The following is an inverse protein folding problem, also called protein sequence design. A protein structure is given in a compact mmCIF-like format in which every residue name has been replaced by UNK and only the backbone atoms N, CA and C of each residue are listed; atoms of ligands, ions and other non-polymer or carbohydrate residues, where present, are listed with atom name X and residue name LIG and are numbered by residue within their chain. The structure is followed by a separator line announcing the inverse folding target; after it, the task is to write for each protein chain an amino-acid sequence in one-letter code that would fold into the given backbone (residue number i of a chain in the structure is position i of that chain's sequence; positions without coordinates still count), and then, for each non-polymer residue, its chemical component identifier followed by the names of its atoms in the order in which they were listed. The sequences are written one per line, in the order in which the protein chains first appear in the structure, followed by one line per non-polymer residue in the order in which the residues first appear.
data_IF_743836257719
#
_entry.id   IF_743836257719
#
_cell.length_a   1.000
_cell.length_b   1.000
_cell.length_c   1.000
_cell.angle_alpha   90.00
_cell.angle_beta   90.00
_cell.angle_gamma   90.00
#
_symmetry.space_group_name_H-M   'P 1'
#
loop_
_entity.id
_entity.type
_entity.pdbx_description
1 polymer ?
#
# COMPACT_ATOMS: atom_id res chain seq x y z
N UNK A 1 -11.71 18.91 13.18
CA UNK A 1 -11.86 19.91 14.13
C UNK A 1 -11.57 21.27 13.22
N UNK A 2 -10.96 21.14 13.00
CA UNK A 2 -9.94 22.40 12.21
C UNK A 2 -10.75 22.86 11.39
N UNK A 3 -12.15 22.70 10.54
CA UNK A 3 -13.19 23.29 10.00
C UNK A 3 -14.09 24.17 10.87
N UNK A 4 -14.49 23.53 11.89
CA UNK A 4 -15.56 23.87 12.71
C UNK A 4 -14.83 24.87 13.48
N UNK A 5 -13.28 25.19 13.52
CA UNK A 5 -12.54 26.37 14.70
C UNK A 5 -12.63 27.85 13.60
N UNK A 6 -12.42 27.30 11.95
CA UNK A 6 -12.50 27.84 11.26
C UNK A 6 -13.20 28.56 10.65
N UNK A 7 -14.23 27.92 10.56
CA UNK A 7 -16.02 28.36 10.49
C UNK A 7 -16.26 29.74 11.86
N UNK A 8 -16.02 28.98 12.99
CA UNK A 8 -16.35 29.43 13.56
C UNK A 8 -16.13 31.08 13.89
N UNK A 9 -14.14 30.86 13.82
CA UNK A 9 -13.30 32.37 14.21
C UNK A 9 -14.15 33.38 12.86
N UNK A 10 -14.73 32.53 11.84
CA UNK A 10 -14.79 33.84 10.36
C UNK A 10 -16.00 34.31 10.99
N UNK A 11 -16.87 33.50 11.42
CA UNK A 11 -18.78 34.17 12.19
C UNK A 11 -17.99 35.38 13.09
N UNK A 12 -16.91 35.18 13.88
CA UNK A 12 -16.92 35.56 14.93
C UNK A 12 -15.62 37.29 14.65
N UNK A 13 -15.26 36.76 13.94
CA UNK A 13 -15.01 38.84 12.81
C UNK A 13 -15.71 38.99 12.13
N UNK A 14 -16.85 38.08 11.16
CA UNK A 14 -17.65 39.04 11.10
C UNK A 14 -18.86 39.76 11.90
N UNK A 15 -19.28 38.87 13.15
CA UNK A 15 -19.63 39.53 13.78
C UNK A 15 -19.62 40.69 14.57
N UNK A 16 -18.12 41.05 14.69
CA UNK A 16 -17.65 41.98 15.41
C UNK A 16 -18.38 43.22 14.45
N UNK A 17 -18.29 43.25 12.67
CA UNK A 17 -18.37 44.16 11.77
C UNK A 17 -20.13 44.80 12.01
N UNK A 18 -20.80 43.45 13.10
CA UNK A 18 -22.65 43.57 13.43
C UNK A 18 -22.58 44.18 14.77
N UNK A 19 -21.56 44.36 15.73
CA UNK A 19 -22.23 44.17 17.43
C UNK A 19 -22.91 43.52 18.00
N UNK A 20 -22.76 42.61 17.53
CA UNK A 20 -23.75 41.15 17.92
C UNK A 20 -23.99 40.28 18.78
N UNK A 21 -22.32 40.46 19.73
CA UNK A 21 -22.42 39.27 20.62
C UNK A 21 -22.32 39.60 22.40
N UNK A 22 -22.94 38.88 22.99
CA UNK A 22 -22.94 38.95 24.59
C UNK A 22 -21.67 38.18 24.88
N UNK A 23 -21.01 39.01 26.48
CA UNK A 23 -19.84 38.39 26.53
C UNK A 23 -20.61 36.61 27.40
N UNK A 24 -21.59 36.40 27.30
CA UNK A 24 -21.87 34.95 28.09
C UNK A 24 -21.78 34.13 26.62
N UNK A 25 -22.18 34.18 25.70
CA UNK A 25 -21.97 33.53 24.04
C UNK A 25 -20.37 33.57 24.07
N UNK A 26 -19.74 34.14 24.06
CA UNK A 26 -17.92 34.03 24.03
C UNK A 26 -17.69 32.43 25.12
N UNK A 27 -18.25 32.77 26.29
CA UNK A 27 -17.71 32.27 27.21
C UNK A 27 -18.69 30.76 27.28
N UNK A 28 -19.72 30.32 26.47
CA UNK A 28 -20.01 29.14 26.48
C UNK A 28 -19.02 28.75 24.88
N UNK A 29 -18.94 29.72 24.31
CA UNK A 29 -18.27 29.08 23.30
C UNK A 29 -17.15 28.71 23.35
N UNK A 30 -15.76 29.28 24.68
CA UNK A 30 -14.69 29.04 24.94
C UNK A 30 -14.67 27.65 26.22
N UNK A 31 -16.03 27.71 26.66
CA UNK A 31 -16.04 26.06 27.88
C UNK A 31 -16.38 25.16 26.50
N UNK A 32 -17.10 25.30 25.84
CA UNK A 32 -17.59 24.31 24.89
C UNK A 32 -16.25 23.47 23.55
N UNK A 33 -15.52 24.58 23.28
CA UNK A 33 -14.08 24.09 22.96
C UNK A 33 -13.23 23.58 24.02
N UNK A 34 -13.09 23.67 25.44
CA UNK A 34 -12.26 23.55 25.98
C UNK A 34 -12.96 21.61 26.51
N UNK A 35 -14.58 21.73 26.53
CA UNK A 35 -14.79 20.20 26.68
C UNK A 35 -14.79 19.37 25.74
N UNK A 36 -14.50 19.50 24.21
CA UNK A 36 -14.43 19.27 23.14
C UNK A 36 -12.62 19.07 23.02
N UNK A 37 -11.60 20.01 23.65
CA UNK A 37 -10.64 19.46 23.51
C UNK A 37 -9.84 18.08 24.68
N UNK A 38 -10.40 18.18 25.51
CA UNK A 38 -10.66 16.95 26.59
C UNK A 38 -11.23 16.11 26.19
N UNK A 39 -12.41 15.59 25.90
CA UNK A 39 -12.98 14.71 25.38
C UNK A 39 -12.46 13.76 24.22
N UNK A 40 -11.58 14.65 23.54
CA UNK A 40 -11.28 14.01 22.05
C UNK A 40 -9.66 13.35 22.75
N UNK A 41 -8.57 13.79 23.16
CA UNK A 41 -7.17 13.07 23.84
C UNK A 41 -6.95 12.99 24.92
N UNK A 42 -7.33 11.63 25.20
CA UNK A 42 -6.58 10.23 26.11
C UNK A 42 -4.80 10.02 26.29
N UNK A 43 -4.22 10.95 25.52
CA UNK A 43 -2.85 11.07 25.87
C UNK A 43 -2.01 11.77 26.42
N UNK A 44 -1.43 11.58 28.06
CA UNK A 44 -0.64 12.23 29.00
C UNK A 44 0.41 13.96 28.31
N UNK A 45 0.70 13.38 27.40
CA UNK A 45 2.09 13.85 26.83
C UNK A 45 1.56 15.33 26.15
N UNK A 46 0.70 15.81 25.77
CA UNK A 46 0.42 17.35 24.71
C UNK A 46 -0.36 18.06 25.14
N UNK A 47 -0.88 17.79 26.43
CA UNK A 47 -2.14 18.52 27.03
C UNK A 47 -1.61 19.79 27.18
N UNK A 48 0.01 20.45 27.96
CA UNK A 48 0.08 21.33 27.93
C UNK A 48 0.53 22.32 26.84
N UNK A 49 0.53 21.65 25.61
CA UNK A 49 1.45 22.36 24.31
C UNK A 49 -0.77 22.38 23.69
N UNK A 50 -1.59 21.98 24.02
CA UNK A 50 -2.97 22.22 23.24
C UNK A 50 -3.36 23.28 24.12
N UNK A 51 -3.09 22.81 25.10
CA UNK A 51 -3.83 24.47 26.77
C UNK A 51 -2.76 25.58 26.09
N UNK A 52 -1.82 25.46 25.86
CA UNK A 52 -1.03 26.33 25.04
C UNK A 52 -1.59 27.51 24.20
N UNK A 53 -1.50 26.41 23.24
CA UNK A 53 -1.92 27.16 21.59
C UNK A 53 -3.64 27.52 21.52
N UNK A 54 -4.04 27.20 22.63
CA UNK A 54 -5.48 27.51 22.93
C UNK A 54 -5.82 28.94 23.52
N UNK A 55 -4.90 29.19 24.33
CA UNK A 55 -5.30 30.00 25.52
C UNK A 55 -4.21 31.23 24.58
N UNK A 56 -3.73 31.08 23.64
CA UNK A 56 -2.79 32.15 22.48
C UNK A 56 -3.67 32.42 21.91
N UNK A 57 -4.53 31.45 20.55
CA UNK A 57 -5.35 31.90 19.96
C UNK A 57 -6.95 32.54 21.18
N UNK A 58 -7.68 32.44 22.15
CA UNK A 58 -8.18 33.42 22.69
C UNK A 58 -7.29 34.82 23.33
N UNK A 59 -6.43 34.48 23.38
CA UNK A 59 -5.29 35.87 23.83
C UNK A 59 -5.61 36.82 22.38
N UNK A 60 -5.39 36.38 21.77
CA UNK A 60 -5.22 36.90 20.21
C UNK A 60 -6.88 37.50 20.10
N UNK A 61 -7.63 36.72 19.94
CA UNK A 61 -9.21 36.72 19.80
C UNK A 61 -9.72 38.15 20.87
N UNK A 62 -9.20 38.20 22.04
CA UNK A 62 -9.52 39.49 23.14
C UNK A 62 -8.83 40.63 22.44
N UNK A 63 -7.40 40.45 22.41
CA UNK A 63 -6.84 41.62 21.42
C UNK A 63 -6.73 42.59 20.49
N UNK A 64 -7.46 41.34 19.27
CA UNK A 64 -8.88 41.50 18.53
C UNK A 64 -9.56 42.34 18.82
N UNK A 65 -10.71 42.12 19.68
CA UNK A 65 -11.78 42.25 19.97
C UNK A 65 -11.63 43.85 21.02
N UNK A 66 -11.36 43.52 22.18
CA UNK A 66 -11.10 44.92 22.73
C UNK A 66 -9.82 46.02 22.39
N UNK A 67 -9.61 46.09 20.57
CA UNK A 67 -9.26 47.06 19.83
C UNK A 67 -7.94 46.95 20.25
N UNK A 68 -7.07 46.58 21.27
CA UNK A 68 -5.72 46.14 21.17
C UNK A 68 -4.51 46.05 20.22
N UNK A 69 -5.60 45.17 19.03
CA UNK A 69 -4.64 45.00 17.66
C UNK A 69 -5.01 44.90 16.51
N UNK A 70 -5.02 45.22 15.47
CA UNK A 70 -5.41 45.60 14.35
C UNK A 70 -5.95 44.18 14.06
N UNK A 71 -6.75 43.90 13.05
CA UNK A 71 -7.55 42.53 12.28
C UNK A 71 -6.39 41.90 11.64
N UNK A 72 -5.81 42.61 10.91
CA UNK A 72 -4.66 41.99 10.07
C UNK A 72 -3.71 41.47 10.59
N UNK A 73 -3.45 42.15 11.70
CA UNK A 73 -1.89 41.28 12.68
C UNK A 73 -2.81 40.06 13.51
N UNK A 74 -4.12 40.69 13.71
CA UNK A 74 -4.71 39.14 14.78
C UNK A 74 -4.56 37.79 13.56
N UNK A 75 -4.87 38.00 11.74
CA UNK A 75 -5.01 36.79 11.02
C UNK A 75 -3.51 37.06 10.97
N UNK A 76 -2.59 37.42 11.08
CA UNK A 76 -1.30 37.01 10.43
C UNK A 76 -0.69 36.30 11.38
N UNK A 77 -0.68 36.14 13.06
CA UNK A 77 -0.66 35.76 14.27
C UNK A 77 -1.54 34.35 14.57
N UNK A 78 -2.34 34.18 14.23
CA UNK A 78 -3.31 32.81 14.18
C UNK A 78 -3.36 32.47 12.83
N UNK A 79 -2.82 32.75 11.85
CA UNK A 79 -1.70 31.67 10.72
C UNK A 79 -0.50 30.98 11.50
N UNK A 80 0.20 31.84 12.33
CA UNK A 80 1.72 31.25 12.73
C UNK A 80 1.53 30.67 13.66
N UNK A 81 0.19 30.63 14.62
CA UNK A 81 0.42 29.92 15.64
C UNK A 81 -0.44 28.67 15.19
N UNK A 82 -1.52 28.40 14.47
CA UNK A 82 -2.13 27.29 13.62
C UNK A 82 -0.49 26.50 12.97
N UNK A 83 0.16 27.75 12.13
CA UNK A 83 1.53 26.75 11.15
C UNK A 83 2.55 26.24 12.63
N UNK A 84 2.80 27.10 13.97
CA UNK A 84 3.34 26.28 15.14
C UNK A 84 2.93 25.17 15.29
N UNK A 85 1.58 24.76 15.54
CA UNK A 85 0.68 24.02 16.04
C UNK A 85 0.95 22.83 14.94
N UNK A 86 0.28 23.09 14.06
CA UNK A 86 0.56 22.22 13.11
C UNK A 86 2.37 21.22 13.11
N UNK A 87 3.37 22.46 12.70
CA UNK A 87 4.44 22.14 12.54
C UNK A 87 4.83 20.95 14.15
N UNK A 88 4.61 21.69 15.38
CA UNK A 88 4.89 20.59 16.42
C UNK A 88 4.13 19.49 16.55
N UNK A 89 2.85 19.62 15.87
CA UNK A 89 2.35 18.29 16.19
C UNK A 89 3.52 17.02 14.67
N UNK A 90 3.54 17.50 13.82
CA UNK A 90 3.88 17.06 13.01
C UNK A 90 5.17 16.78 12.07
N UNK A 91 6.00 17.37 13.07
CA UNK A 91 7.57 17.69 12.96
C UNK A 91 8.15 16.31 13.27
N UNK A 92 8.01 15.42 14.06
CA UNK A 92 8.17 13.86 14.42
C UNK A 92 7.98 13.30 13.76
N UNK A 93 6.73 13.25 12.97
CA UNK A 93 6.72 12.72 11.66
C UNK A 93 6.87 12.58 10.22
N UNK A 94 7.75 13.72 10.32
CA UNK A 94 8.81 13.94 9.02
C UNK A 94 9.78 14.82 9.36
N UNK A 95 10.68 13.77 10.09
CA UNK A 95 12.32 13.69 10.71
C UNK A 95 13.36 14.07 9.38
N UNK A 96 13.80 15.47 9.50
CA UNK A 96 14.99 15.70 8.76
C UNK A 96 15.98 14.75 9.23
N UNK A 97 15.85 13.46 7.71
CA UNK A 97 16.88 12.58 8.08
C UNK A 97 17.95 12.36 6.76
N UNK A 98 19.60 12.08 6.90
CA UNK A 98 19.85 12.26 5.75
C UNK A 98 19.59 10.96 4.55
N UNK A 99 19.60 11.92 3.33
CA UNK A 99 18.95 11.07 2.29
C UNK A 99 19.77 10.06 2.24
N UNK A 100 21.11 9.41 2.51
CA UNK A 100 21.51 8.03 2.37
C UNK A 100 20.77 7.13 3.46
N UNK A 101 20.33 7.39 4.58
CA UNK A 101 19.34 6.49 5.40
C UNK A 101 18.55 5.37 4.20
N UNK A 102 18.04 6.41 3.65
CA UNK A 102 16.61 6.30 2.71
C UNK A 102 17.44 5.26 1.35
N UNK A 103 17.72 5.77 1.04
CA UNK A 103 18.53 5.25 -0.50
C UNK A 103 19.61 4.35 0.00
N UNK A 104 20.33 4.10 0.71
CA UNK A 104 21.04 2.96 0.78
C UNK A 104 20.08 1.50 1.34
N UNK A 105 20.34 0.26 0.75
CA UNK A 105 19.93 -0.60 0.93
C UNK A 105 19.81 -1.16 2.51
N UNK A 106 19.32 -1.82 3.06
CA UNK A 106 18.93 -2.54 4.03
C UNK A 106 20.53 -3.12 4.65
N UNK A 107 20.80 -3.11 5.74
CA UNK A 107 22.04 -4.35 5.60
C UNK A 107 21.90 -5.92 5.61
N UNK A 108 21.08 -6.00 6.01
CA UNK A 108 20.58 -7.31 5.87
C UNK A 108 20.46 -8.06 4.32
N UNK A 109 20.23 -6.61 3.26
CA UNK A 109 19.91 -7.21 1.66
C UNK A 109 21.50 -7.97 1.02
N UNK A 110 22.55 -7.11 2.12
CA UNK A 110 24.37 -7.69 1.84
C UNK A 110 24.71 -9.27 1.58
N UNK A 111 23.73 -9.84 2.83
CA UNK A 111 23.97 -10.99 2.99
C UNK A 111 22.70 -11.70 2.18
N UNK A 112 22.02 -11.57 1.49
CA UNK A 112 21.04 -11.91 0.15
C UNK A 112 22.00 -12.28 -0.53
N UNK A 113 22.09 -13.82 -1.10
CA UNK A 113 23.20 -14.53 -1.95
C UNK A 113 22.85 -14.48 -3.53
N UNK A 114 21.61 -14.06 -3.53
CA UNK A 114 21.25 -13.55 -5.13
C UNK A 114 20.41 -11.95 -4.80
N UNK A 115 20.40 -11.18 -5.59
CA UNK A 115 20.13 -10.01 -5.66
C UNK A 115 19.78 -9.37 -6.83
N UNK A 116 19.00 -8.72 -7.40
CA UNK A 116 17.38 -9.16 -6.64
C UNK A 116 17.50 -11.15 -7.08
N UNK A 117 17.04 -11.97 -6.50
CA UNK A 117 16.40 -13.29 -6.83
C UNK A 117 15.10 -12.99 -7.28
N UNK A 118 14.07 -13.74 -8.14
CA UNK A 118 12.93 -13.67 -8.18
C UNK A 118 12.15 -14.63 -6.74
N UNK A 119 12.77 -14.67 -5.76
CA UNK A 119 12.39 -15.22 -4.25
C UNK A 119 12.24 -14.10 -3.56
N UNK A 120 10.94 -14.73 -2.69
CA UNK A 120 10.28 -13.41 -1.65
C UNK A 120 11.15 -13.58 -0.23
N UNK A 121 11.05 -12.87 0.50
CA UNK A 121 11.42 -12.77 1.82
C UNK A 121 10.50 -12.39 2.61
N UNK A 122 10.71 -13.39 3.72
CA UNK A 122 9.48 -13.39 5.00
C UNK A 122 10.56 -12.85 6.18
N UNK A 123 9.50 -12.08 6.86
CA UNK A 123 10.29 -11.34 7.98
C UNK A 123 9.50 -11.30 9.26
N UNK A 124 8.63 -12.17 9.03
CA UNK A 124 7.59 -12.47 10.54
C UNK A 124 7.84 -13.70 11.43
N UNK A 125 7.49 -13.67 12.41
CA UNK A 125 8.06 -14.84 13.78
C UNK A 125 6.35 -15.85 12.84
N UNK A 126 6.94 -17.28 12.98
CA UNK A 126 6.11 -18.44 12.53
C UNK A 126 5.17 -18.74 13.96
N UNK A 127 5.67 -18.67 14.76
CA UNK A 127 5.11 -19.02 16.13
C UNK A 127 4.18 -17.92 16.52
N UNK A 128 4.04 -16.78 16.31
CA UNK A 128 2.97 -15.83 16.40
C UNK A 128 1.93 -16.24 15.45
N UNK A 129 0.82 -15.41 15.86
CA UNK A 129 -0.58 -15.48 14.77
C UNK A 129 -0.67 -14.22 14.03
N UNK A 130 -0.20 -13.19 14.55
CA UNK A 130 0.20 -12.06 13.77
C UNK A 130 1.33 -11.43 13.53
N UNK A 131 1.19 -11.24 11.97
CA UNK A 131 1.78 -10.31 11.42
C UNK A 131 3.02 -9.24 11.46
N UNK A 132 3.91 -9.11 11.71
CA UNK A 132 4.22 -7.93 11.98
C UNK A 132 3.63 -6.27 10.98
N UNK A 133 2.81 -5.67 11.76
CA UNK A 133 1.65 -4.25 11.17
C UNK A 133 2.16 -3.10 12.04
N UNK A 134 1.71 -2.32 10.95
CA UNK A 134 2.32 -0.90 10.82
C UNK A 134 2.09 -0.47 12.88
N UNK A 135 1.21 -0.71 13.65
CA UNK A 135 1.04 -0.20 14.78
C UNK A 135 2.35 -1.04 16.12
N UNK A 136 2.90 -1.58 15.50
CA UNK A 136 3.75 -2.38 16.05
C UNK A 136 5.32 -1.98 15.93
N UNK A 137 5.64 -0.88 15.74
CA UNK A 137 7.03 -0.68 15.52
C UNK A 137 7.73 -0.76 16.75
N UNK A 138 9.13 -1.28 16.04
CA UNK A 138 10.40 -1.31 17.07
C UNK A 138 10.26 -0.33 17.94
N UNK A 139 10.19 -0.82 19.26
CA UNK A 139 10.26 0.43 20.81
C UNK A 139 11.86 0.95 20.25
N UNK A 140 11.70 1.70 19.63
CA UNK A 140 12.82 2.59 19.75
C UNK A 140 12.99 4.27 20.58
N UNK A 141 13.96 4.86 21.23
CA UNK A 141 13.74 6.00 21.44
C UNK A 141 12.97 7.03 21.21
N UNK A 142 13.31 7.04 19.83
CA UNK A 142 12.57 8.12 18.73
C UNK A 142 11.64 7.48 17.73
N UNK A 143 10.89 8.20 16.39
CA UNK A 143 10.28 7.34 15.60
C UNK A 143 11.55 7.15 14.66
N UNK A 144 12.52 7.84 14.55
CA UNK A 144 13.31 7.82 13.63
C UNK A 144 14.17 6.68 13.39
N UNK A 145 14.60 6.11 14.33
CA UNK A 145 15.75 5.06 15.21
C UNK A 145 14.32 3.77 14.61
N UNK A 146 13.32 3.94 14.86
CA UNK A 146 12.00 2.80 14.78
C UNK A 146 12.03 2.77 13.35
N UNK A 147 11.79 3.93 12.41
CA UNK A 147 12.11 3.46 10.98
C UNK A 147 13.34 3.02 10.45
N UNK A 148 14.60 3.55 10.95
CA UNK A 148 15.88 2.53 10.50
C UNK A 148 16.08 1.14 10.94
N UNK A 149 15.15 0.39 11.91
CA UNK A 149 14.83 -0.42 12.38
C UNK A 149 13.97 -1.27 11.43
N UNK A 150 12.92 -0.77 10.99
CA UNK A 150 11.98 -1.47 10.15
C UNK A 150 12.63 -1.31 8.81
N UNK A 151 13.49 -0.68 8.07
CA UNK A 151 14.53 -0.76 7.14
C UNK A 151 15.69 -1.49 7.24
N UNK A 152 16.24 -1.66 7.86
CA UNK A 152 17.28 -2.49 8.44
C UNK A 152 16.60 -3.68 8.40
N UNK A 153 15.94 -4.35 9.30
CA UNK A 153 15.39 -5.78 8.92
C UNK A 153 14.49 -6.22 8.15
N UNK A 154 14.74 -5.40 6.96
CA UNK A 154 13.65 -5.41 5.82
C UNK A 154 11.85 -5.68 5.85
N UNK A 155 11.59 -4.77 7.10
CA UNK A 155 9.99 -4.81 7.30
C UNK A 155 9.40 -4.85 6.03
N UNK A 156 8.17 -6.05 6.02
CA UNK A 156 7.29 -5.94 4.55
C UNK A 156 7.13 -4.39 3.89
N UNK A 157 7.23 -4.43 2.41
CA UNK A 157 7.08 -3.24 2.08
C UNK A 157 7.76 -2.58 1.64
N UNK A 158 8.72 -2.11 2.46
CA UNK A 158 10.00 -1.33 2.78
C UNK A 158 11.24 -1.71 1.67
N UNK A 159 11.70 -3.37 1.57
CA UNK A 159 12.38 -3.56 0.41
C UNK A 159 12.03 -3.88 -0.58
N UNK A 160 10.60 -3.35 -0.84
CA UNK A 160 10.35 -3.02 -2.29
C UNK A 160 11.34 -2.14 -3.35
N UNK A 161 10.90 -0.77 -2.56
CA UNK A 161 12.04 0.29 -3.13
C UNK A 161 13.72 -0.53 -3.54
N UNK A 162 13.76 -1.17 -3.09
CA UNK A 162 15.02 -1.96 -3.14
C UNK A 162 15.27 -3.28 -4.23
N UNK A 163 14.30 -3.63 -4.45
CA UNK A 163 13.97 -4.98 -5.39
C UNK A 163 13.56 -6.33 -4.60
N UNK A 164 13.21 -6.04 -2.93
CA UNK A 164 12.48 -7.03 -2.36
C UNK A 164 11.45 -7.67 -2.71
N UNK A 165 11.33 -8.74 -2.94
CA UNK A 165 9.50 -9.01 -3.03
C UNK A 165 9.03 -9.92 -1.55
N UNK A 166 8.07 -9.77 -1.23
CA UNK A 166 7.20 -9.97 0.17
C UNK A 166 6.35 -11.29 -0.30
N UNK A 167 6.13 -11.86 0.79
CA UNK A 167 5.03 -12.86 0.87
C UNK A 167 3.79 -12.16 1.93
N UNK A 168 4.22 -11.55 2.35
CA UNK A 168 3.73 -10.60 3.40
C UNK A 168 3.52 -9.37 3.41
N UNK A 169 2.93 -8.35 4.17
CA UNK A 169 3.14 -6.76 4.08
C UNK A 169 1.52 -6.66 3.86
N UNK A 170 1.87 -5.38 3.68
CA UNK A 170 0.33 -4.62 3.50
C UNK A 170 0.27 -4.25 1.88
N UNK A 171 -1.08 -4.55 1.62
CA UNK A 171 -1.69 -4.51 -0.04
C UNK A 171 -2.47 -3.37 0.18
N UNK A 172 -2.00 -2.21 -0.87
CA UNK A 172 -3.13 -1.20 -1.42
C UNK A 172 -4.89 -1.31 -1.58
N UNK A 173 -4.78 -2.56 -1.93
CA UNK A 173 -5.95 -3.18 -1.90
C UNK A 173 -6.40 -4.58 -1.04
N UNK A 174 -7.35 -4.65 -0.34
CA UNK A 174 -7.35 -5.88 0.84
C UNK A 174 -8.07 -6.53 -0.57
N UNK A 175 -7.05 -7.92 -1.32
CA UNK A 175 -7.99 -8.96 -2.24
C UNK A 175 -8.35 -10.41 -1.23
N UNK A 176 -9.76 -10.63 -1.38
CA UNK A 176 -9.92 -11.92 -0.29
C UNK A 176 -9.61 -13.04 -0.54
N UNK A 177 -9.16 -13.31 -1.86
CA UNK A 177 -7.45 -14.30 -1.76
C UNK A 177 -6.79 -14.14 -1.23
N UNK A 178 -5.82 -13.39 -0.80
CA UNK A 178 -5.22 -12.78 0.06
C UNK A 178 -4.85 -12.90 1.40
N UNK A 179 -6.57 -12.33 1.80
CA UNK A 179 -7.38 -12.10 3.10
C UNK A 179 -7.09 -13.57 3.90
N UNK A 180 -7.90 -14.70 3.00
CA UNK A 180 -7.68 -15.99 3.00
C UNK A 180 -6.42 -16.63 3.38
N UNK A 181 -6.03 -16.25 2.21
CA UNK A 181 -4.38 -17.28 2.96
C UNK A 181 -3.72 -16.68 3.79
N UNK A 182 -3.66 -15.33 4.47
CA UNK A 182 -3.82 -14.29 5.22
C UNK A 182 -3.64 -15.47 6.52
N UNK A 183 -5.35 -15.62 6.54
CA UNK A 183 -6.21 -16.70 7.87
C UNK A 183 -5.79 -17.77 7.88
N UNK A 184 -5.30 -18.50 6.50
CA UNK A 184 -5.01 -20.33 6.62
C UNK A 184 -3.71 -20.07 7.48
N UNK A 185 -2.73 -19.17 7.18
CA UNK A 185 -1.28 -19.01 7.43
C UNK A 185 -1.08 -18.93 8.89
N UNK A 186 -2.12 -18.18 9.40
CA UNK A 186 -2.07 -17.76 11.41
C UNK A 186 -2.41 -18.68 11.77
N UNK A 187 -3.83 -19.17 11.39
CA UNK A 187 -4.19 -20.71 11.98
C UNK A 187 -3.72 -21.98 12.26
N UNK A 188 -2.74 -21.96 11.38
CA UNK A 188 -1.40 -23.05 10.57
C UNK A 188 -0.85 -23.44 11.79
N UNK A 189 -0.25 -24.81 11.54
CA UNK A 189 0.88 -25.17 12.62
C UNK A 189 2.52 -24.74 12.13
N UNK A 190 3.18 -24.05 12.92
CA UNK A 190 4.32 -24.01 12.41
C UNK A 190 5.04 -24.84 10.92
N UNK A 191 4.87 -26.09 10.48
CA UNK A 191 5.22 -26.83 9.77
C UNK A 191 4.24 -26.37 8.79
N UNK A 192 3.22 -26.11 8.77
CA UNK A 192 2.32 -26.08 7.89
C UNK A 192 2.27 -24.27 7.26
N UNK A 193 2.98 -23.15 8.44
CA UNK A 193 3.64 -22.11 7.94
C UNK A 193 4.63 -22.03 6.79
N UNK A 194 5.42 -23.28 7.16
CA UNK A 194 6.60 -23.06 6.21
C UNK A 194 6.72 -23.60 4.96
N UNK A 195 5.91 -24.69 5.01
CA UNK A 195 5.37 -25.51 3.65
C UNK A 195 4.40 -24.30 2.75
N UNK A 196 3.47 -23.26 3.92
CA UNK A 196 2.93 -22.18 3.03
C UNK A 196 4.26 -21.26 2.76
N UNK A 197 5.19 -20.99 3.03
CA UNK A 197 5.92 -19.87 2.56
C UNK A 197 6.75 -20.45 1.48
N UNK A 198 6.89 -21.62 1.71
CA UNK A 198 7.84 -22.52 0.44
C UNK A 198 7.48 -22.82 -0.62
N UNK A 199 6.14 -22.97 -0.40
CA UNK A 199 4.60 -23.09 -1.58
C UNK A 199 4.30 -21.47 -2.40
N UNK A 200 4.94 -20.43 -1.87
CA UNK A 200 4.41 -19.00 -2.24
C UNK A 200 5.22 -18.76 -2.61
N UNK A 201 7.09 -18.83 -2.61
CA UNK A 201 7.97 -18.65 -3.37
C UNK A 201 9.09 -17.56 -2.12
N UNK A 202 8.98 -17.92 -1.30
CA UNK A 202 9.72 -17.48 0.05
C UNK A 202 10.77 -18.66 0.41
N UNK A 203 12.12 -18.23 -0.07
CA UNK A 203 13.55 -19.02 -0.07
C UNK A 203 14.21 -18.04 1.09
N UNK A 204 13.80 -16.92 1.70
CA UNK A 204 14.65 -16.42 2.64
C UNK A 204 13.37 -15.71 3.72
N UNK A 205 14.07 -16.16 5.22
CA UNK A 205 13.60 -16.04 6.23
C UNK A 205 14.18 -15.02 6.90
N UNK A 206 14.30 -13.89 7.13
CA UNK A 206 15.13 -13.06 7.84
C UNK A 206 13.93 -13.31 9.66
N UNK A 207 14.85 -13.98 10.55
CA UNK A 207 14.76 -14.51 11.33
C UNK A 207 14.86 -13.22 12.32
N UNK A 208 13.80 -11.94 12.68
CA UNK A 208 13.78 -10.94 13.26
C UNK A 208 12.93 -11.08 14.10
N UNK A 209 12.81 -12.47 15.16
CA UNK A 209 12.48 -12.56 16.31
C UNK A 209 12.85 -11.87 17.49
N UNK A 210 11.74 -10.89 17.99
CA UNK A 210 11.91 -10.21 19.06
C UNK A 210 13.83 -9.67 19.08
N UNK A 211 13.84 -8.63 18.36
CA UNK A 211 14.79 -7.53 18.75
C UNK A 211 14.80 -7.09 19.92
N UNK A 212 13.59 -6.61 20.67
CA UNK A 212 13.74 -5.76 21.61
C UNK A 212 12.92 -6.71 22.76
N UNK A 213 13.10 -7.30 23.45
CA UNK A 213 13.32 -7.76 24.91
C UNK A 213 14.11 -6.99 25.62
N UNK A 214 13.69 -6.03 26.90
CA UNK A 214 14.49 -5.13 27.53
C UNK A 214 16.03 -5.20 27.71
N UNK A 215 16.87 -6.29 27.20
CA UNK A 215 17.82 -6.48 27.21
C UNK A 215 18.96 -6.53 26.16
N UNK A 216 18.08 -6.58 24.70
CA UNK A 216 18.57 -6.51 23.42
C UNK A 216 19.19 -5.08 23.06
N UNK A 217 20.64 -4.76 23.51
CA UNK A 217 21.30 -3.50 22.89
C UNK A 217 22.16 -3.09 21.73
N UNK A 218 22.21 -4.66 21.55
CA UNK A 218 23.44 -4.81 20.11
C UNK A 218 23.15 -5.81 19.27
N UNK A 219 22.22 -6.04 18.37
CA UNK A 219 22.29 -7.18 17.32
C UNK A 219 22.76 -6.48 16.10
N UNK A 220 23.58 -7.09 15.31
CA UNK A 220 24.39 -6.78 14.00
C UNK A 220 23.22 -7.19 13.18
N UNK A 221 22.75 -6.47 12.38
CA UNK A 221 21.53 -6.58 11.27
C UNK A 221 22.91 -7.62 10.17
N UNK A 222 22.87 -8.74 10.37
CA UNK A 222 23.61 -9.85 9.53
C UNK A 222 23.70 -10.99 9.28
N UNK A 223 23.86 -12.25 8.29
CA UNK A 223 23.80 -13.29 8.14
C UNK A 223 23.21 -13.71 8.99
N UNK A 224 23.48 -13.96 9.76
CA UNK A 224 22.89 -15.11 11.07
C UNK A 224 21.58 -14.81 11.26
N UNK A 225 21.14 -14.00 11.09
CA UNK A 225 19.49 -13.66 11.01
C UNK A 225 18.64 -14.19 9.96
N UNK A 226 19.43 -14.61 8.79
CA UNK A 226 18.60 -15.03 7.36
C UNK A 226 18.81 -16.77 7.45
N UNK A 227 17.60 -17.35 7.41
CA UNK A 227 17.41 -19.02 7.25
C UNK A 227 17.08 -19.15 5.94
N UNK A 228 17.28 -19.68 5.10
CA UNK A 228 16.72 -20.47 4.03
C UNK A 228 15.88 -21.52 4.20
N UNK A 229 14.82 -21.48 3.11
CA UNK A 229 14.21 -22.35 2.57
C UNK A 229 14.43 -23.17 1.89
N UNK A 230 14.80 -24.30 1.69
CA UNK A 230 15.53 -25.39 1.02
C UNK A 230 14.41 -25.99 -0.13
N UNK A 231 13.33 -26.20 0.22
CA UNK A 231 12.49 -26.79 -0.46
C UNK A 231 11.52 -25.01 -1.14
N UNK A 232 11.99 -24.19 -1.61
CA UNK A 232 10.97 -23.50 -1.44
C UNK A 232 10.65 -23.41 -3.17
N UNK A 233 9.41 -22.91 -3.89
CA UNK A 233 9.20 -23.39 -5.22
C UNK A 233 10.16 -21.90 -5.62
N UNK A 234 10.34 -22.21 -7.24
CA UNK A 234 10.84 -20.98 -8.55
C UNK A 234 9.24 -20.19 -8.42
N UNK A 235 9.68 -18.82 -8.95
CA UNK A 235 8.89 -18.03 -9.24
C UNK A 235 7.70 -18.28 -10.11
N UNK A 236 8.08 -19.02 -11.40
CA UNK A 236 7.34 -20.19 -12.00
C UNK A 236 7.90 -21.19 -12.48
N UNK A 237 6.69 -22.60 -12.32
CA UNK A 237 7.46 -23.18 -12.85
C UNK A 237 6.26 -24.28 -13.89
N UNK A 238 6.62 -25.43 -14.08
CA UNK A 238 6.05 -26.05 -14.90
C UNK A 238 5.41 -27.52 -14.58
N UNK A 239 3.96 -27.65 -14.96
CA UNK A 239 3.91 -29.00 -14.33
C UNK A 239 2.74 -29.87 -15.45
N UNK A 240 3.01 -31.43 -15.38
CA UNK A 240 2.39 -31.84 -16.71
C UNK A 240 1.02 -32.61 -15.99
N UNK A 241 0.50 -32.43 -15.16
CA UNK A 241 -0.88 -32.84 -14.71
C UNK A 241 -1.49 -31.49 -13.97
N UNK A 242 -3.11 -32.11 -14.41
CA UNK A 242 -3.89 -31.08 -13.44
C UNK A 242 -5.04 -32.16 -12.29
N UNK A 243 -5.55 -31.04 -11.50
CA UNK A 243 -6.63 -32.18 -10.39
C UNK A 243 -7.62 -30.92 -10.70
N UNK A 244 -8.85 -31.14 -11.42
CA UNK A 244 -9.94 -30.74 -10.86
C UNK A 244 -11.24 -30.57 -10.15
N UNK A 245 -11.37 -29.48 -9.87
CA UNK A 245 -12.75 -30.07 -8.51
C UNK A 245 -13.12 -28.67 -8.15
N UNK A 246 -14.19 -28.66 -7.52
CA UNK A 246 -14.79 -27.65 -6.95
C UNK A 246 -14.35 -26.55 -5.64
N UNK A 247 -13.58 -25.32 -5.45
CA UNK A 247 -13.25 -24.57 -4.63
C UNK A 247 -12.67 -25.16 -3.36
N UNK A 248 -13.72 -25.77 -2.65
CA UNK A 248 -13.65 -25.32 -0.86
C UNK A 248 -12.74 -26.89 -1.04
N UNK A 249 -13.26 -27.65 -2.16
CA UNK A 249 -12.35 -29.15 -1.71
C UNK A 249 -10.54 -28.98 -2.08
N UNK A 250 -10.23 -28.07 -3.13
CA UNK A 250 -9.18 -28.00 -3.24
C UNK A 250 -7.60 -26.71 -2.49
N UNK A 251 -8.72 -25.62 -1.95
CA UNK A 251 -7.95 -24.62 -1.21
C UNK A 251 -6.66 -25.25 -0.34
N UNK A 252 -7.05 -26.27 0.41
CA UNK A 252 -6.55 -27.04 1.12
C UNK A 252 -5.29 -27.89 1.01
N UNK A 253 -5.39 -28.03 -0.11
CA UNK A 253 -4.53 -29.16 -0.52
C UNK A 253 -3.27 -28.76 -1.22
N UNK A 254 -3.23 -27.56 -2.14
CA UNK A 254 -2.06 -26.82 -1.94
C UNK A 254 -1.03 -27.16 -1.14
N UNK A 255 -1.35 -26.94 0.47
CA UNK A 255 -0.86 -26.78 1.63
C UNK A 255 -0.64 -28.22 2.20
N UNK A 256 -1.52 -29.13 1.77
CA UNK A 256 -1.40 -30.52 2.59
C UNK A 256 0.29 -31.13 2.11
N UNK A 257 0.67 -31.61 2.89
CA UNK A 257 1.49 -32.54 3.22
C UNK A 257 1.98 -33.61 2.37
N UNK A 258 1.08 -34.51 1.95
CA UNK A 258 1.21 -34.98 0.82
C UNK A 258 0.44 -34.77 -0.19
N UNK A 259 0.44 -33.59 -0.86
CA UNK A 259 0.58 -32.95 -2.25
C UNK A 259 1.61 -32.07 -2.64
N UNK A 260 2.24 -32.81 -4.11
CA UNK A 260 3.48 -32.37 -4.45
C UNK A 260 2.82 -31.08 -5.63
N UNK A 261 3.19 -29.60 -5.16
CA UNK A 261 3.32 -28.98 -5.98
C UNK A 261 3.65 -28.67 -7.71
N UNK A 262 5.03 -29.30 -7.18
CA UNK A 262 5.71 -29.45 -8.93
C UNK A 262 4.86 -30.57 -9.91
N UNK A 263 4.11 -31.18 -9.47
CA UNK A 263 3.51 -32.67 -10.72
C UNK A 263 2.74 -32.36 -10.78
N UNK A 264 1.11 -31.33 -10.15
CA UNK A 264 0.49 -30.97 -10.31
C UNK A 264 -0.20 -29.74 -10.00
N UNK A 265 -1.24 -29.32 -11.14
CA UNK A 265 -1.83 -27.95 -10.85
C UNK A 265 -3.50 -27.84 -10.64
N UNK A 266 -3.69 -27.57 -9.26
CA UNK A 266 -5.54 -27.64 -8.81
C UNK A 266 -6.11 -26.79 -9.38
N UNK A 267 -7.08 -26.98 -10.40
CA UNK A 267 -8.12 -25.89 -11.10
C UNK A 267 -9.29 -25.98 -10.57
N UNK A 268 -10.23 -24.96 -10.19
CA UNK A 268 -11.31 -25.01 -9.82
C UNK A 268 -12.33 -24.92 -10.73
N UNK A 269 -12.16 -24.91 -12.11
CA UNK A 269 -13.08 -24.53 -13.65
C UNK A 269 -12.40 -25.87 -14.38
N UNK A 270 -13.26 -26.23 -15.14
CA UNK A 270 -12.63 -27.50 -16.35
C UNK A 270 -12.31 -26.85 -17.14
N UNK A 271 -11.37 -27.10 -18.13
CA UNK A 271 -10.51 -26.68 -18.73
C UNK A 271 -10.42 -28.16 -19.54
N UNK A 272 -10.65 -27.79 -21.15
CA UNK A 272 -10.59 -28.62 -22.28
C UNK A 272 -8.81 -28.55 -22.51
N UNK A 273 -8.64 -28.77 -22.08
CA UNK A 273 -6.70 -29.34 -22.06
C UNK A 273 -6.32 -30.77 -21.79
N UNK A 274 -5.89 -31.23 -22.41
CA UNK A 274 -5.02 -32.80 -22.39
C UNK A 274 -3.05 -32.50 -21.95
N UNK A 275 -3.05 -33.12 -20.84
CA UNK A 275 -1.94 -33.26 -20.19
C UNK A 275 -1.62 -34.31 -21.11
N UNK A 276 0.11 -34.23 -21.85
CA UNK A 276 0.80 -36.01 -21.82
C UNK A 276 1.53 -36.30 -21.13
N UNK A 277 1.42 -37.55 -21.47
CA UNK A 277 1.76 -38.56 -19.88
C UNK A 277 3.64 -38.37 -19.77
N UNK A 278 4.12 -37.32 -21.10
CA UNK A 278 5.51 -37.41 -20.98
C UNK A 278 5.67 -36.11 -20.49
N UNK A 279 6.52 -35.46 -20.36
CA UNK A 279 6.73 -34.09 -19.81
C UNK A 279 8.14 -33.59 -19.11
N UNK A 280 8.62 -33.15 -19.77
CA UNK A 280 10.14 -32.10 -19.46
C UNK A 280 9.78 -30.50 -19.40
N UNK A 281 9.59 -30.01 -18.68
CA UNK A 281 9.67 -28.53 -18.90
C UNK A 281 10.83 -27.77 -17.53
N UNK A 282 11.38 -26.47 -18.26
CA UNK A 282 11.64 -25.07 -17.88
C UNK A 282 11.27 -23.86 -18.42
N UNK A 283 11.47 -23.26 -16.89
CA UNK A 283 11.25 -21.87 -17.19
C UNK A 283 12.52 -21.13 -17.60
N UNK A 284 12.79 -20.75 -18.80
CA UNK A 284 14.26 -20.03 -18.85
C UNK A 284 14.82 -18.84 -18.44
N UNK A 285 13.75 -17.92 -18.77
CA UNK A 285 13.55 -16.21 -18.13
C UNK A 285 12.46 -15.66 -17.48
N UNK A 286 12.39 -14.91 -16.70
CA UNK A 286 11.44 -13.91 -16.30
C UNK A 286 11.74 -12.79 -16.12
N UNK A 287 11.26 -12.17 -16.23
CA UNK A 287 11.44 -10.37 -16.55
C UNK A 287 10.31 -9.44 -16.16
N UNK A 288 10.15 -8.86 -14.68
CA UNK A 288 9.12 -8.06 -14.37
C UNK A 288 9.29 -6.84 -14.89
N UNK A 289 7.88 -5.83 -14.62
CA UNK A 289 8.15 -4.31 -14.24
C UNK A 289 6.34 -4.85 -13.65
N UNK A 290 6.12 -3.39 -13.14
CA UNK A 290 5.24 -2.84 -12.31
C UNK A 290 3.38 -3.90 -13.43
N UNK A 291 3.17 -3.67 -14.31
CA UNK A 291 2.00 -3.93 -15.13
C UNK A 291 1.97 -5.16 -16.08
N UNK A 292 3.74 -5.84 -16.51
CA UNK A 292 3.78 -6.64 -17.58
C UNK A 292 5.08 -7.71 -16.50
N UNK A 293 4.27 -9.29 -16.74
CA UNK A 293 5.68 -10.17 -16.42
C UNK A 293 5.97 -10.99 -17.49
N UNK A 294 7.16 -11.36 -18.29
CA UNK A 294 7.05 -11.61 -19.76
C UNK A 294 8.14 -12.91 -19.05
N UNK A 295 7.64 -14.35 -19.57
CA UNK A 295 8.33 -15.59 -19.30
C UNK A 295 8.86 -16.20 -20.70
N UNK A 296 9.89 -16.88 -20.65
CA UNK A 296 10.28 -17.79 -21.77
C UNK A 296 10.16 -19.09 -21.01
N UNK A 297 9.68 -20.20 -21.81
CA UNK A 297 10.15 -21.50 -21.38
C UNK A 297 10.08 -21.99 -22.99
N UNK A 298 10.53 -23.44 -22.46
CA UNK A 298 10.63 -24.57 -22.67
C UNK A 298 10.11 -26.27 -22.54
N UNK A 299 8.93 -26.81 -22.86
CA UNK A 299 8.53 -28.26 -22.53
C UNK A 299 8.61 -28.94 -23.90
N UNK A 300 9.06 -30.51 -23.39
CA UNK A 300 8.39 -31.63 -24.10
C UNK A 300 7.31 -31.95 -23.39
N UNK A 301 6.01 -32.32 -24.09
CA UNK A 301 4.91 -32.23 -23.51
C UNK A 301 4.04 -31.28 -23.20
N UNK A 302 2.32 -31.73 -23.48
CA UNK A 302 1.68 -30.24 -22.99
C UNK A 302 1.43 -30.54 -21.45
N UNK A 303 1.19 -28.84 -20.98
CA UNK A 303 1.42 -29.32 -19.55
C UNK A 303 0.91 -27.64 -19.10
N UNK A 304 1.27 -27.01 -17.85
CA UNK A 304 0.97 -26.00 -17.25
C UNK A 304 1.61 -25.06 -16.92
N UNK A 305 2.76 -23.44 -17.32
CA UNK A 305 2.74 -22.79 -16.25
C UNK A 305 1.89 -22.55 -15.36
N UNK A 306 2.98 -22.43 -14.05
CA UNK A 306 2.08 -21.75 -12.77
C UNK A 306 3.18 -20.87 -12.70
N UNK A 307 2.41 -19.66 -12.31
CA UNK A 307 3.04 -18.31 -11.83
C UNK A 307 2.97 -18.35 -10.62
N UNK A 308 3.52 -18.45 -9.53
CA UNK A 308 3.33 -17.53 -7.80
C UNK A 308 3.10 -16.30 -7.83
N UNK A 309 2.52 -15.77 -8.95
CA UNK A 309 1.37 -14.09 -8.18
C UNK A 309 0.24 -14.12 -7.99
N UNK A 310 -0.43 -13.54 -7.02
CA UNK A 310 -1.88 -13.53 -7.00
C UNK A 310 -2.40 -13.34 -8.19
N UNK A 311 -3.39 -14.56 -8.27
CA UNK A 311 -4.56 -14.18 -9.50
C UNK A 311 -5.37 -12.50 -9.10
N UNK A 312 -5.56 -11.80 -9.88
CA UNK A 312 -6.16 -11.00 -9.87
C UNK A 312 -7.22 -10.62 -11.25
N UNK A 313 -8.25 -9.90 -11.34
CA UNK A 313 -9.16 -9.46 -12.28
C UNK A 313 -8.28 -8.51 -12.79
N UNK A 314 -7.89 -8.47 -14.48
CA UNK A 314 -7.83 -7.44 -15.21
C UNK A 314 -6.23 -7.86 -15.61
N UNK A 315 -5.80 -9.20 -15.10
CA UNK A 315 -4.69 -9.42 -15.60
C UNK A 315 -5.13 -10.33 -17.37
N UNK A 316 -4.46 -10.50 -18.35
CA UNK A 316 -4.78 -10.98 -19.47
C UNK A 316 -2.93 -11.38 -19.96
N UNK A 317 -3.34 -12.78 -20.49
CA UNK A 317 -1.96 -13.62 -21.37
C UNK A 317 -1.97 -13.41 -22.41
N UNK A 318 -0.94 -13.47 -23.06
CA UNK A 318 -0.88 -13.71 -24.50
C UNK A 318 0.48 -15.13 -24.69
N UNK A 319 0.11 -15.83 -25.13
CA UNK A 319 1.04 -16.69 -26.01
C UNK A 319 1.71 -16.61 -27.19
N UNK A 320 3.02 -16.25 -27.51
CA UNK A 320 3.38 -16.64 -28.67
C UNK A 320 2.54 -15.17 -29.52
N UNK A 321 2.10 -14.37 -29.19
CA UNK A 321 1.33 -12.92 -29.57
C UNK A 321 0.17 -13.26 -29.22
N UNK A 322 -0.44 -14.22 -29.19
CA UNK A 322 -2.54 -14.52 -29.44
C UNK A 322 -2.55 -14.62 -27.89
N UNK A 323 -3.44 -14.33 -27.62
CA UNK A 323 -4.27 -14.48 -26.13
C UNK A 323 -4.22 -15.65 -25.95
N UNK A 324 -4.41 -16.28 -24.56
CA UNK A 324 -4.21 -17.41 -24.17
C UNK A 324 -5.81 -17.29 -22.40
N UNK A 325 -5.95 -18.49 -22.35
CA UNK A 325 -6.89 -18.62 -21.21
C UNK A 325 -6.17 -18.15 -19.99
N UNK A 326 -6.25 -17.34 -19.16
CA UNK A 326 -5.66 -17.27 -17.62
C UNK A 326 -6.44 -18.12 -16.67
N UNK A 327 -5.79 -18.96 -15.73
CA UNK A 327 -6.42 -19.70 -15.31
C UNK A 327 -6.13 -19.20 -13.74
N UNK A 328 -7.22 -19.78 -12.88
CA UNK A 328 -6.91 -19.64 -11.10
C UNK A 328 -6.01 -20.91 -11.30
N UNK A 329 -4.86 -20.84 -10.45
CA UNK A 329 -4.10 -22.22 -9.77
C UNK A 329 -3.98 -22.02 -8.35
N UNK A 330 -4.25 -23.16 -7.91
CA UNK A 330 -3.66 -23.35 -6.68
C UNK A 330 -4.82 -22.66 -5.64
N UNK A 331 -5.74 -22.23 -6.20
CA UNK A 331 -6.77 -20.84 -5.81
C UNK A 331 -5.97 -19.89 -5.88
N UNK A 332 -4.31 -19.61 -5.65
CA UNK A 332 -4.25 -17.93 -4.91
C UNK A 332 -3.43 -17.69 -6.19
N UNK A 333 -2.91 -18.60 -6.88
CA UNK A 333 -1.82 -18.08 -7.92
C UNK A 333 -2.65 -18.35 -9.64
N UNK A 334 -1.75 -18.20 -10.01
CA UNK A 334 -1.85 -18.08 -11.62
C UNK A 334 -1.31 -19.09 -12.64
N UNK A 335 -2.54 -19.66 -13.80
CA UNK A 335 -1.51 -20.66 -14.46
C UNK A 335 -2.33 -20.36 -16.38
N UNK A 336 -1.48 -20.99 -17.02
CA UNK A 336 -1.37 -21.39 -18.60
C UNK A 336 -1.01 -22.26 -18.97
N UNK A 337 -2.30 -23.35 -19.77
CA UNK A 337 -1.81 -24.47 -20.23
C UNK A 337 -0.90 -24.45 -21.40
N UNK A 338 -0.32 -24.59 -21.83
CA UNK A 338 1.20 -24.70 -22.92
C UNK A 338 1.20 -25.87 -23.26
N UNK A 339 1.06 -25.76 -24.97
CA UNK A 339 1.71 -27.20 -25.71
C UNK A 339 3.06 -27.49 -25.89
N UNK A 340 3.55 -28.60 -26.43
CA UNK A 340 4.82 -29.03 -26.20
C UNK A 340 5.39 -27.62 -27.28
N UNK A 341 6.69 -27.39 -26.63
CA UNK A 341 7.37 -26.26 -27.62
C UNK A 341 8.24 -25.23 -26.62
N UNK A 342 8.57 -24.08 -27.48
CA UNK A 342 9.24 -23.33 -26.59
C UNK A 342 8.26 -21.64 -26.84
N UNK A 343 8.36 -21.29 -25.70
CA UNK A 343 6.47 -19.85 -25.49
C UNK A 343 7.46 -19.13 -25.02
N UNK A 344 6.82 -17.84 -25.63
CA UNK A 344 6.96 -16.34 -24.96
C UNK A 344 5.63 -16.26 -24.94
N UNK A 345 5.53 -16.16 -23.00
CA UNK A 345 4.52 -15.55 -22.70
C UNK A 345 4.61 -14.67 -21.91
N UNK A 346 3.28 -13.06 -21.88
CA UNK A 346 3.52 -12.23 -22.13
C UNK A 346 2.11 -11.69 -21.30
N UNK A 347 2.73 -11.78 -19.66
CA UNK A 347 1.09 -11.15 -18.59
C UNK A 347 1.21 -9.56 -18.90
N UNK A 348 -0.02 -8.94 -19.00
CA UNK A 348 -0.50 -7.38 -18.71
C UNK A 348 -1.27 -7.58 -18.10
N UNK A 349 -1.39 -6.33 -17.13
CA UNK A 349 -2.21 -6.10 -16.19
C UNK A 349 -2.91 -4.69 -16.58
N UNK A 350 -4.43 -4.41 -17.17
CA UNK A 350 -5.41 -3.08 -17.27
C UNK A 350 -6.38 -3.53 -16.51
N UNK A 351 -6.34 -2.58 -15.15
CA UNK A 351 -7.44 -2.18 -14.05
C UNK A 351 -8.62 -2.39 -14.44
N UNK A 352 -9.62 -3.23 -13.91
CA UNK A 352 -11.09 -3.19 -14.86
C UNK A 352 -11.96 -1.66 -14.53
N UNK A 353 -12.51 -1.13 -15.70
CA UNK A 353 -12.54 0.27 -15.19
C UNK A 353 -11.98 1.39 -15.44
N UNK A 354 -10.64 1.09 -15.84
CA UNK A 354 -10.00 2.34 -16.47
C UNK A 354 -10.48 2.96 -17.65
N UNK A 355 -10.83 1.94 -18.76
CA UNK A 355 -11.35 2.63 -19.82
C UNK A 355 -12.43 3.29 -19.80
N UNK A 356 -13.32 2.70 -18.92
CA UNK A 356 -14.35 3.79 -18.60
C UNK A 356 -14.20 4.73 -17.86
N UNK A 357 -13.52 4.67 -16.83
CA UNK A 357 -13.20 6.18 -15.93
C UNK A 357 -12.11 7.12 -17.36
N UNK A 358 -11.44 6.34 -18.00
CA UNK A 358 -10.57 7.38 -18.94
C UNK A 358 -11.82 8.24 -20.09
N UNK A 359 -12.94 7.47 -20.09
CA UNK A 359 -13.80 7.99 -21.33
C UNK A 359 -14.52 9.03 -20.52
N UNK A 360 -15.14 8.73 -18.97
CA UNK A 360 -15.87 9.94 -19.15
C UNK A 360 -15.17 10.66 -17.93
N UNK A 361 -13.62 10.97 -17.86
CA UNK A 361 -12.75 11.64 -17.44
C UNK A 361 -12.85 12.65 -18.38
N UNK A 362 -12.07 12.14 -19.62
CA UNK A 362 -12.30 12.89 -20.66
C UNK A 362 -13.60 13.75 -21.44
N UNK A 363 -14.67 13.05 -21.04
CA UNK A 363 -15.98 13.75 -21.49
C UNK A 363 -16.38 14.98 -20.42
N UNK A 364 -15.88 14.73 -19.28
CA UNK A 364 -16.08 15.92 -18.06
C UNK A 364 -14.75 16.84 -18.28
N UNK A 365 -14.01 16.84 -18.79
CA UNK A 365 -12.73 17.80 -18.84
C UNK A 365 -13.55 18.71 -20.24
N UNK A 366 -14.00 17.95 -21.42
CA UNK A 366 -14.62 18.73 -22.68
C UNK A 366 -15.45 19.27 -22.15
N UNK A 367 -16.98 18.79 -21.47
CA UNK A 367 -17.98 19.84 -21.02
C UNK A 367 -17.58 20.94 -19.91
N UNK A 368 -16.49 20.34 -19.44
CA UNK A 368 -15.88 21.63 -18.60
C UNK A 368 -15.21 22.81 -19.30
N UNK A 369 -14.42 22.32 -20.43
CA UNK A 369 -14.14 23.77 -21.01
C UNK A 369 -15.17 24.27 -22.03
N UNK A 370 -15.96 23.48 -22.50
CA UNK A 370 -17.23 24.18 -23.42
C UNK A 370 -18.23 24.82 -22.38
N UNK A 371 -17.94 24.79 -21.11
CA UNK A 371 -18.67 25.83 -20.29
C UNK A 371 -18.32 26.77 -20.02
N UNK A 372 -16.42 26.48 -19.61
CA UNK A 372 -15.91 27.42 -19.73
C UNK A 372 -15.83 28.74 -21.03
N UNK A 373 -15.55 27.97 -21.97
CA UNK A 373 -15.81 29.35 -23.14
C UNK A 373 -17.23 29.45 -23.38
N UNK A 374 -18.00 29.09 -23.41
CA UNK A 374 -19.30 29.84 -23.32
C UNK A 374 -19.51 31.10 -22.57
N UNK A 375 -18.79 30.98 -20.93
CA UNK A 375 -18.74 31.99 -20.48
C UNK A 375 -17.58 33.00 -20.44
N UNK A 376 -16.59 32.77 -21.24
CA UNK A 376 -15.75 33.59 -21.71
C UNK A 376 -16.25 34.54 -22.80
N UNK A 377 -16.91 33.81 -23.65
CA UNK A 377 -17.81 34.46 -25.03
C UNK A 377 -18.93 35.06 -24.99
N UNK A 378 -19.81 34.75 -23.47
CA UNK A 378 -21.01 35.26 -22.72
C UNK A 378 -20.15 37.16 -22.61
N UNK A 379 -19.29 37.04 -21.63
CA UNK A 379 -18.48 38.16 -21.11
C UNK A 379 -17.66 39.19 -22.27
N UNK A 380 -17.80 38.44 -23.56
CA UNK A 380 -17.18 39.71 -24.58
C UNK A 380 -18.50 40.42 -25.26
N UNK A 381 -18.35 42.20 -24.93
CA UNK A 381 -19.55 42.99 -25.17
C UNK A 381 -19.35 42.86 -26.79
N UNK A 382 -20.97 42.36 -27.00
CA UNK A 382 -21.63 42.29 -28.18
C UNK A 382 -21.77 43.43 -29.19
N UNK A 383 -21.37 44.59 -28.66
CA UNK A 383 -21.84 45.71 -29.25
C UNK A 383 -20.15 46.24 -30.33
N UNK A 384 -19.20 45.59 -30.69
CA UNK A 384 -18.29 46.15 -31.35
C UNK A 384 -18.58 46.22 -33.20
N UNK A 385 -19.54 45.44 -33.74
CA UNK A 385 -20.01 44.84 -34.86
C UNK A 385 -21.26 46.44 -35.33
N UNK A 386 -21.76 47.24 -34.35
CA UNK A 386 -22.58 47.86 -34.67
C UNK A 386 -21.83 49.59 -35.26
N UNK A 387 -20.63 49.89 -35.03
CA UNK A 387 -20.19 50.79 -35.10
C UNK A 387 -19.40 50.82 -37.10
N UNK A 388 -19.78 49.98 -37.49
CA UNK A 388 -19.43 49.54 -38.85
C UNK A 388 -20.48 49.92 -39.74
N UNK A 389 -21.66 49.68 -39.50
CA UNK A 389 -22.61 50.40 -40.39
C UNK A 389 -23.56 51.79 -40.82
N UNK A 390 -22.49 52.72 -40.33
CA UNK A 390 -22.79 54.44 -39.77
C UNK A 390 -21.53 54.59 -40.42
N UNK A 391 -21.36 54.38 -41.74
CA UNK A 391 -20.31 55.22 -42.93
C UNK A 391 -20.83 55.44 -44.00
#
# INVERSE_FOLDING_TARGET
MTFLTGYFIDHLFQARARHRLSPFILACLIFGTILASIAVYVHEDRIVLSAGVFAAVVALAVMVFTGRMEPRWGRALLVLVVFIDLWTAHNRLVPFIDKKLVTQPPEVMADLPESPPLYRVYTGALDRERFRSKNLFPQAPNLVLSHILEKETASPNLGTVFGLHYADGLMAIELENVWLWTQMFRKSSIEKKQRMLERSNVRYWVAGGDLFGPESRSHRFGSDSIREFQNALPRAFLVPAMRQGPEIKLINTFFAKDFDPRKEVLLDRPVDFQPSERFDGTVQSIEYSPNHVTLRTRQEGNGFLVLLDSYFPGWTVHVDGKPAPLLRANHFFRAVPLESGMHLLQFKYVPEGLVEGQAVTFLMVVIFLAVLLVRVFARLPVNRWDSLKTS
#
